data_IF_336402030140
#
_entry.id   IF_336402030140
#
_cell.length_a   1.000
_cell.length_b   1.000
_cell.length_c   1.000
_cell.angle_alpha   90.00
_cell.angle_beta   90.00
_cell.angle_gamma   90.00
#
_symmetry.space_group_name_H-M   'P 1'
#
loop_
_entity.id
_entity.type
_entity.pdbx_description
1 polymer ?
#
# COMPACT_ATOMS: atom_id res chain seq x y z
N UNK A 1 26.99 -53.53 -23.61
CA UNK A 1 26.17 -52.94 -24.08
C UNK A 1 25.13 -52.34 -23.09
N UNK A 2 25.57 -51.04 -23.23
CA UNK A 2 24.55 -49.93 -22.24
C UNK A 2 23.40 -49.54 -23.35
N UNK A 3 22.20 -50.07 -22.72
CA UNK A 3 21.11 -49.39 -23.13
C UNK A 3 20.95 -48.24 -23.59
N UNK A 4 21.16 -47.57 -24.16
CA UNK A 4 20.60 -46.13 -24.11
C UNK A 4 18.99 -45.42 -24.34
N UNK A 5 17.90 -45.80 -23.28
CA UNK A 5 17.15 -45.86 -23.10
C UNK A 5 16.62 -44.11 -23.75
N UNK A 6 16.08 -44.11 -24.90
CA UNK A 6 15.91 -42.90 -25.45
C UNK A 6 14.46 -42.25 -24.42
N UNK A 7 15.43 -41.02 -24.15
CA UNK A 7 14.33 -39.94 -23.49
C UNK A 7 12.75 -40.17 -24.01
N UNK A 8 11.89 -39.92 -23.00
CA UNK A 8 10.90 -40.24 -23.47
C UNK A 8 10.37 -38.98 -24.32
N UNK A 9 9.58 -39.31 -25.74
CA UNK A 9 9.27 -38.44 -26.38
C UNK A 9 7.75 -37.58 -25.75
N UNK A 10 8.74 -35.75 -25.44
CA UNK A 10 7.35 -35.00 -24.79
C UNK A 10 6.42 -34.82 -25.58
N UNK A 11 4.99 -35.36 -24.96
CA UNK A 11 3.77 -34.93 -25.77
C UNK A 11 3.98 -33.57 -26.64
N UNK A 12 3.66 -33.62 -27.96
CA UNK A 12 3.40 -32.72 -28.77
C UNK A 12 2.72 -31.61 -28.09
N UNK A 13 2.61 -30.29 -27.85
CA UNK A 13 2.19 -29.37 -27.53
C UNK A 13 1.69 -28.54 -28.93
N UNK A 14 -0.28 -27.80 -28.86
CA UNK A 14 -0.16 -26.94 -29.93
C UNK A 14 0.41 -25.67 -30.01
N UNK A 15 1.39 -24.59 -31.39
CA UNK A 15 1.45 -23.84 -31.18
C UNK A 15 0.57 -22.82 -30.49
N UNK A 16 -0.39 -22.82 -30.42
CA UNK A 16 -1.32 -21.98 -29.88
C UNK A 16 -1.20 -22.19 -28.17
N UNK A 17 -1.13 -22.99 -27.66
CA UNK A 17 -0.63 -23.00 -26.27
C UNK A 17 0.15 -22.91 -26.02
N UNK A 18 1.22 -23.02 -26.85
CA UNK A 18 2.79 -22.78 -26.54
C UNK A 18 2.95 -21.48 -26.31
N UNK A 19 2.61 -20.51 -27.15
CA UNK A 19 2.66 -19.35 -27.13
C UNK A 19 1.42 -18.38 -26.51
N UNK A 20 0.43 -19.09 -25.90
CA UNK A 20 -0.10 -18.69 -24.38
C UNK A 20 0.72 -18.89 -22.79
N UNK A 21 1.25 -20.61 -23.25
CA UNK A 21 2.41 -20.23 -21.82
C UNK A 21 3.87 -19.78 -22.26
N UNK A 22 4.36 -19.25 -23.39
CA UNK A 22 5.73 -18.18 -23.25
C UNK A 22 5.01 -16.99 -22.45
N UNK A 23 4.07 -16.42 -23.24
CA UNK A 23 3.42 -14.83 -22.09
C UNK A 23 2.97 -15.26 -20.78
N UNK A 24 2.45 -16.17 -20.34
CA UNK A 24 2.58 -17.03 -19.06
C UNK A 24 3.65 -16.54 -18.09
N UNK A 25 4.88 -17.19 -19.01
CA UNK A 25 5.77 -17.06 -18.51
C UNK A 25 6.79 -16.00 -18.07
N UNK A 26 6.52 -15.04 -19.63
CA UNK A 26 6.86 -13.84 -18.99
C UNK A 26 6.07 -12.95 -18.36
N UNK A 27 4.90 -12.86 -18.26
CA UNK A 27 4.44 -12.43 -17.41
C UNK A 27 4.87 -12.49 -15.59
N UNK A 28 4.78 -13.53 -15.61
CA UNK A 28 5.02 -14.34 -14.07
C UNK A 28 6.45 -13.85 -13.79
N UNK A 29 7.67 -13.91 -14.58
CA UNK A 29 8.90 -13.21 -14.25
C UNK A 29 8.88 -11.91 -14.87
N UNK A 30 8.25 -11.23 -14.93
CA UNK A 30 8.24 -9.79 -15.73
C UNK A 30 8.84 -8.81 -14.15
N UNK A 31 8.98 -7.48 -14.54
CA UNK A 31 9.10 -6.98 -13.18
C UNK A 31 8.01 -6.28 -12.42
N UNK A 32 6.73 -5.61 -13.37
CA UNK A 32 5.36 -5.62 -12.45
C UNK A 32 4.95 -6.50 -11.77
N UNK A 33 5.27 -8.07 -12.47
CA UNK A 33 4.53 -9.06 -11.23
C UNK A 33 5.18 -9.38 -9.90
N UNK A 34 6.70 -9.93 -10.98
CA UNK A 34 7.81 -10.57 -9.95
C UNK A 34 8.16 -9.58 -8.85
N UNK A 35 7.81 -8.08 -8.39
CA UNK A 35 7.90 -6.96 -7.47
C UNK A 35 6.77 -7.57 -7.08
N UNK A 36 5.43 -7.92 -7.23
CA UNK A 36 4.28 -7.98 -5.78
C UNK A 36 4.13 -8.95 -5.96
N UNK A 37 4.22 -10.31 -6.79
CA UNK A 37 4.00 -11.68 -6.13
C UNK A 37 4.72 -11.85 -5.08
N UNK A 38 4.03 -11.92 -3.71
CA UNK A 38 4.65 -12.74 -2.42
C UNK A 38 5.31 -13.89 -2.65
N UNK A 39 4.24 -14.69 -3.19
CA UNK A 39 4.97 -16.44 -3.55
C UNK A 39 6.18 -16.52 -4.15
N UNK A 40 6.20 -15.90 -5.76
CA UNK A 40 7.39 -16.37 -6.45
C UNK A 40 8.15 -15.34 -5.88
N UNK A 41 8.56 -14.60 -5.32
CA UNK A 41 9.62 -13.89 -4.41
C UNK A 41 9.98 -14.47 -3.16
N UNK A 42 8.89 -15.23 -2.56
CA UNK A 42 9.30 -16.00 -1.49
C UNK A 42 10.04 -17.42 -1.82
N UNK A 43 9.39 -17.92 -2.94
CA UNK A 43 10.17 -19.01 -3.93
C UNK A 43 11.84 -19.52 -4.26
N UNK A 44 12.09 -17.75 -5.02
CA UNK A 44 12.79 -17.55 -5.62
C UNK A 44 14.10 -16.96 -4.31
N UNK A 45 13.55 -16.73 -2.86
CA UNK A 45 14.73 -16.00 -1.75
C UNK A 45 15.17 -17.31 -1.35
N UNK A 46 13.99 -18.73 -1.35
CA UNK A 46 14.43 -19.72 -0.77
C UNK A 46 15.55 -20.50 -1.31
N UNK A 47 15.63 -20.28 -2.78
CA UNK A 47 15.86 -21.49 -3.86
C UNK A 47 16.64 -21.04 -4.94
N UNK A 48 18.05 -19.70 -4.15
CA UNK A 48 18.69 -19.07 -5.11
C UNK A 48 18.79 -18.59 -6.35
N UNK A 49 17.19 -17.57 -5.96
CA UNK A 49 16.64 -17.00 -7.37
C UNK A 49 15.65 -17.88 -8.03
N UNK A 50 15.59 -19.33 -8.06
CA UNK A 50 15.17 -20.31 -8.86
C UNK A 50 13.33 -20.40 -8.20
N UNK A 51 12.64 -20.72 -9.48
CA UNK A 51 11.39 -21.21 -9.17
C UNK A 51 10.80 -22.39 -9.96
N UNK A 52 10.76 -23.61 -8.84
CA UNK A 52 9.92 -24.83 -9.42
C UNK A 52 9.10 -24.43 -10.26
N UNK A 53 9.17 -25.19 -11.40
CA UNK A 53 8.40 -25.70 -12.62
C UNK A 53 7.47 -26.40 -11.88
N UNK A 54 7.75 -27.34 -10.98
CA UNK A 54 6.65 -27.86 -10.07
C UNK A 54 5.85 -27.10 -9.69
N UNK A 55 6.00 -25.79 -9.20
CA UNK A 55 4.82 -24.81 -8.40
C UNK A 55 3.87 -24.33 -9.66
N UNK A 56 5.08 -23.79 -10.35
CA UNK A 56 4.45 -23.34 -11.60
C UNK A 56 3.09 -23.66 -11.98
N UNK A 57 2.86 -25.17 -12.46
CA UNK A 57 2.11 -25.87 -12.66
C UNK A 57 0.90 -25.43 -11.98
N UNK A 58 0.82 -25.57 -10.61
CA UNK A 58 -0.36 -25.47 -9.85
C UNK A 58 -0.77 -24.01 -9.80
N UNK A 59 -0.15 -23.00 -10.52
CA UNK A 59 -1.16 -21.67 -11.17
C UNK A 59 -2.43 -21.97 -12.14
N UNK A 60 -3.11 -21.70 -11.52
CA UNK A 60 -4.27 -22.06 -11.82
C UNK A 60 -4.48 -21.38 -13.55
N UNK A 61 -3.48 -20.61 -14.40
CA UNK A 61 -3.26 -20.32 -15.88
C UNK A 61 -2.51 -21.09 -16.09
N UNK A 62 -1.57 -21.43 -15.60
CA UNK A 62 -0.79 -22.52 -15.72
C UNK A 62 -1.61 -24.15 -16.24
N UNK A 63 -1.63 -24.34 -15.08
CA UNK A 63 -2.76 -26.18 -15.03
C UNK A 63 -3.63 -25.87 -16.09
N UNK A 64 -4.50 -24.91 -16.89
CA UNK A 64 -5.75 -24.97 -17.78
C UNK A 64 -4.43 -25.12 -19.20
N UNK A 65 -3.04 -25.18 -18.97
CA UNK A 65 -2.77 -24.61 -20.53
C UNK A 65 -1.92 -26.34 -20.89
N UNK A 66 -1.17 -26.50 -19.21
CA UNK A 66 -0.67 -27.53 -19.59
C UNK A 66 -0.05 -28.37 -18.09
N UNK A 67 -0.20 -29.89 -17.82
CA UNK A 67 0.46 -30.55 -16.75
C UNK A 67 1.95 -30.73 -16.79
N UNK A 68 2.27 -30.87 -17.90
CA UNK A 68 3.39 -31.40 -18.46
C UNK A 68 5.01 -30.51 -18.04
N UNK A 69 5.67 -30.62 -17.27
CA UNK A 69 6.97 -29.95 -16.90
C UNK A 69 7.49 -29.44 -18.19
N UNK A 70 8.11 -30.33 -18.68
CA UNK A 70 8.97 -30.23 -20.12
C UNK A 70 8.07 -29.28 -21.11
N UNK A 71 6.84 -28.91 -21.27
CA UNK A 71 6.46 -27.62 -21.83
C UNK A 71 6.77 -26.49 -21.66
N UNK A 72 6.31 -26.19 -20.13
CA UNK A 72 7.28 -25.44 -19.10
C UNK A 72 8.35 -25.03 -19.44
N UNK A 73 9.10 -25.77 -19.09
CA UNK A 73 10.89 -25.92 -19.38
C UNK A 73 11.10 -24.86 -20.84
N UNK A 74 10.46 -25.99 -22.19
CA UNK A 74 10.72 -25.64 -23.59
C UNK A 74 10.12 -23.91 -23.90
N UNK A 75 9.28 -23.57 -23.26
CA UNK A 75 8.73 -21.79 -23.46
C UNK A 75 9.23 -21.13 -22.68
N UNK A 76 9.83 -21.60 -21.51
CA UNK A 76 10.65 -20.85 -20.60
C UNK A 76 12.07 -20.41 -21.22
N UNK A 77 12.37 -21.59 -22.26
CA UNK A 77 14.13 -21.29 -22.89
C UNK A 77 13.64 -20.18 -24.37
N UNK A 78 12.61 -19.94 -24.67
CA UNK A 78 11.92 -19.11 -25.36
C UNK A 78 11.94 -17.25 -25.16
N UNK A 79 12.12 -17.25 -23.69
CA UNK A 79 11.59 -16.04 -22.96
C UNK A 79 12.78 -15.93 -22.29
N UNK A 80 13.44 -14.27 -23.21
CA UNK A 80 14.59 -13.17 -23.21
C UNK A 80 15.24 -12.99 -21.50
N UNK A 81 14.22 -12.72 -20.48
CA UNK A 81 14.52 -12.08 -19.59
C UNK A 81 14.58 -13.69 -18.19
N UNK A 82 14.07 -14.85 -18.75
CA UNK A 82 14.67 -15.93 -17.98
C UNK A 82 15.84 -17.36 -18.00
N UNK A 83 16.26 -17.76 -17.21
CA UNK A 83 17.22 -18.43 -17.50
C UNK A 83 16.59 -20.15 -17.16
N UNK A 84 16.47 -21.31 -17.54
CA UNK A 84 16.15 -22.52 -17.05
C UNK A 84 17.43 -23.18 -16.57
N UNK A 85 17.24 -24.01 -15.56
CA UNK A 85 17.87 -24.76 -14.50
C UNK A 85 18.68 -25.87 -15.67
N UNK A 86 20.13 -26.12 -15.09
CA UNK A 86 20.32 -27.23 -15.80
C UNK A 86 20.26 -28.87 -16.26
N UNK A 87 19.30 -29.14 -15.20
CA UNK A 87 18.29 -30.16 -14.86
C UNK A 87 16.79 -29.94 -15.61
N UNK A 88 15.97 -28.58 -16.03
CA UNK A 88 15.21 -28.37 -16.67
C UNK A 88 13.81 -28.07 -15.83
N UNK A 89 14.52 -28.09 -14.00
CA UNK A 89 12.84 -28.20 -13.42
C UNK A 89 12.93 -27.40 -13.09
N UNK A 90 13.68 -25.54 -13.38
CA UNK A 90 13.03 -24.23 -12.68
C UNK A 90 13.48 -23.34 -13.13
N UNK A 91 13.03 -22.28 -12.78
CA UNK A 91 13.44 -21.03 -13.78
C UNK A 91 13.78 -20.36 -12.99
N UNK A 92 14.60 -19.21 -13.35
CA UNK A 92 15.13 -17.97 -12.34
C UNK A 92 15.39 -16.85 -13.47
N UNK A 93 15.11 -15.70 -12.85
CA UNK A 93 15.01 -14.42 -14.03
C UNK A 93 16.80 -14.51 -14.25
N UNK A 94 17.07 -13.70 -15.29
CA UNK A 94 18.53 -13.69 -15.81
C UNK A 94 18.78 -12.22 -15.32
N UNK A 95 18.09 -11.51 -15.33
CA UNK A 95 18.18 -9.99 -14.61
C UNK A 95 17.93 -9.77 -13.39
N UNK A 96 18.09 -8.76 -12.43
CA UNK A 96 17.79 -8.41 -11.37
C UNK A 96 16.83 -7.62 -11.66
N UNK A 97 15.86 -7.21 -10.61
CA UNK A 97 14.74 -6.43 -10.67
C UNK A 97 15.73 -4.98 -10.78
N UNK A 98 15.10 -3.99 -11.58
CA UNK A 98 15.33 -2.85 -11.20
C UNK A 98 15.45 -1.97 -9.94
N UNK A 99 16.54 -1.42 -9.22
CA UNK A 99 16.66 -0.73 -8.12
C UNK A 99 15.24 0.36 -8.29
N UNK A 100 15.86 1.81 -8.98
CA UNK A 100 14.82 2.33 -9.30
C UNK A 100 13.54 2.29 -9.93
N UNK A 101 12.80 1.72 -9.56
CA UNK A 101 11.56 1.39 -10.33
C UNK A 101 9.92 1.93 -9.70
N UNK A 102 9.57 2.96 -10.38
CA UNK A 102 8.52 3.66 -9.89
C UNK A 102 7.11 3.46 -10.63
N UNK A 103 6.79 1.94 -9.59
CA UNK A 103 5.17 1.82 -10.40
C UNK A 103 4.10 2.59 -10.93
N UNK A 104 3.68 3.73 -10.19
CA UNK A 104 3.02 4.81 -10.05
C UNK A 104 3.18 5.78 -11.49
N UNK A 105 4.60 5.67 -11.67
CA UNK A 105 4.79 6.80 -12.46
C UNK A 105 4.81 5.84 -13.83
N UNK A 106 4.32 4.59 -14.02
CA UNK A 106 3.86 4.19 -15.21
C UNK A 106 2.68 3.48 -15.17
N UNK A 107 1.83 4.09 -14.57
CA UNK A 107 0.40 3.56 -13.81
C UNK A 107 -0.73 4.31 -14.30
N UNK A 108 -1.64 3.86 -15.08
CA UNK A 108 -3.29 4.59 -14.96
C UNK A 108 -4.33 4.21 -14.26
N UNK A 109 -5.19 4.50 -13.48
CA UNK A 109 -5.94 4.82 -12.85
C UNK A 109 -7.50 4.59 -14.04
N UNK A 110 -7.57 3.30 -14.36
CA UNK A 110 -9.23 3.68 -15.12
C UNK A 110 -10.27 3.39 -14.55
N UNK A 111 -11.31 4.22 -15.10
CA UNK A 111 -12.61 4.30 -14.22
C UNK A 111 -13.89 4.25 -15.08
N UNK A 112 -14.92 3.83 -14.70
CA UNK A 112 -16.36 3.46 -15.62
C UNK A 112 -15.99 1.87 -16.58
N UNK A 113 -15.73 0.76 -16.05
CA UNK A 113 -15.28 -0.37 -16.05
C UNK A 113 -16.66 -1.08 -16.00
N UNK A 114 -17.45 -1.72 -17.18
CA UNK A 114 -18.95 -2.19 -16.66
C UNK A 114 -18.41 -3.41 -15.45
N UNK A 115 -19.35 -2.91 -14.88
CA UNK A 115 -20.01 -4.38 -14.07
C UNK A 115 -21.44 -4.45 -13.65
N UNK A 116 -22.32 -5.64 -13.79
CA UNK A 116 -23.11 -5.97 -13.43
C UNK A 116 -23.44 -6.30 -11.93
N UNK A 117 -24.83 -5.81 -10.98
CA UNK A 117 -25.06 -6.02 -9.74
C UNK A 117 -25.70 -7.75 -9.77
N UNK A 118 -25.01 -8.69 -8.79
CA UNK A 118 -25.56 -9.62 -8.77
C UNK A 118 -26.22 -9.86 -7.10
N UNK A 119 -27.49 -10.42 -7.33
CA UNK A 119 -28.25 -10.86 -5.82
C UNK A 119 -27.52 -11.94 -5.01
N UNK A 120 -26.92 -11.60 -4.36
CA UNK A 120 -26.67 -12.84 -3.47
C UNK A 120 -27.46 -13.16 -2.12
N UNK A 121 -28.43 -14.29 -2.28
CA UNK A 121 -28.72 -14.53 -1.29
C UNK A 121 -28.12 -15.31 -0.31
N UNK A 122 -27.51 -15.28 0.73
CA UNK A 122 -27.30 -14.99 1.87
C UNK A 122 -27.92 -16.00 2.98
N UNK A 123 -28.17 -17.48 2.18
CA UNK A 123 -29.02 -18.37 3.20
C UNK A 123 -27.97 -18.37 4.54
N UNK A 124 -28.84 -17.67 5.84
CA UNK A 124 -28.32 -17.68 7.05
C UNK A 124 -27.96 -19.68 7.59
N UNK A 125 -26.67 -19.74 7.55
CA UNK A 125 -26.63 -20.85 8.69
C UNK A 125 -27.69 -21.08 9.70
N UNK A 126 -28.17 -21.63 9.47
CA UNK A 126 -29.21 -22.29 10.89
C UNK A 126 -27.93 -22.80 12.09
N UNK A 127 -27.49 -22.33 13.21
CA UNK A 127 -27.05 -23.28 13.84
C UNK A 127 -27.92 -24.11 14.51
N UNK A 128 -28.34 -25.15 14.58
CA UNK A 128 -29.18 -26.19 15.45
C UNK A 128 -28.37 -26.34 16.63
N UNK A 129 -28.49 -25.08 17.68
CA UNK A 129 -28.46 -25.73 18.72
C UNK A 129 -29.40 -26.72 19.29
N UNK A 130 -28.55 -27.83 19.33
CA UNK A 130 -29.04 -29.34 19.97
C UNK A 130 -29.72 -28.70 21.30
N UNK A 131 -30.84 -28.49 21.35
CA UNK A 131 -31.47 -28.47 23.30
C UNK A 131 -32.06 -29.99 23.46
N UNK A 132 -31.03 -30.70 24.62
CA UNK A 132 -31.22 -31.71 24.92
C UNK A 132 -32.47 -31.64 25.90
N UNK A 133 -33.53 -32.40 25.14
CA UNK A 133 -34.86 -32.21 26.01
C UNK A 133 -34.84 -33.36 27.13
N UNK A 134 -35.28 -33.10 28.39
CA UNK A 134 -35.59 -33.28 29.55
C UNK A 134 -37.36 -33.63 29.40
N UNK A 135 -38.09 -34.94 29.05
CA UNK A 135 -39.24 -35.04 29.02
C UNK A 135 -39.93 -34.91 30.42
N UNK A 136 -40.77 -34.39 30.31
CA UNK A 136 -42.49 -34.54 31.26
C UNK A 136 -43.49 -33.90 31.18
N UNK A 137 -44.42 -34.73 30.62
CA UNK A 137 -45.68 -34.76 30.03
C UNK A 137 -46.35 -33.27 30.19
N UNK A 138 -46.85 -33.35 28.88
CA UNK A 138 -49.03 -32.77 28.90
C UNK A 138 -49.55 -31.61 29.72
N UNK A 139 -50.31 -30.87 29.33
CA UNK A 139 -51.04 -30.44 28.12
C UNK A 139 -51.33 -29.47 27.55
N UNK A 140 -52.55 -29.50 26.54
CA UNK A 140 -52.27 -28.61 25.37
C UNK A 140 -52.96 -26.72 25.84
N UNK A 141 -53.00 -26.35 24.51
CA UNK A 141 -53.64 -25.12 24.58
C UNK A 141 -53.37 -23.60 24.70
N UNK A 142 -52.40 -22.75 23.65
CA UNK A 142 -53.23 -21.67 22.81
C UNK A 142 -52.36 -21.37 21.60
N UNK A 143 -53.00 -21.16 20.89
CA UNK A 143 -51.67 -20.28 19.67
C UNK A 143 -51.92 -18.54 19.63
N UNK A 144 -50.73 -18.36 19.90
CA UNK A 144 -50.45 -16.81 19.11
C UNK A 144 -49.53 -16.97 18.49
N UNK A 145 -49.97 -16.26 17.31
CA UNK A 145 -49.46 -15.87 16.22
C UNK A 145 -47.72 -14.66 16.30
N UNK A 146 -46.45 -15.42 16.19
CA UNK A 146 -45.49 -14.23 15.65
C UNK A 146 -45.17 -14.75 14.49
N UNK A 147 -45.94 -13.84 13.86
CA UNK A 147 -45.26 -13.14 12.53
C UNK A 147 -43.64 -12.95 12.45
N UNK A 148 -42.82 -14.30 12.27
CA UNK A 148 -41.71 -14.06 11.92
C UNK A 148 -41.84 -12.93 10.37
N UNK A 149 -41.41 -11.79 10.45
CA UNK A 149 -40.43 -10.99 9.75
C UNK A 149 -39.43 -11.45 9.80
N UNK A 150 -38.83 -12.30 8.47
CA UNK A 150 -37.66 -12.56 7.81
C UNK A 150 -37.12 -11.65 7.31
N UNK A 151 -36.38 -10.40 8.15
CA UNK A 151 -35.83 -9.67 7.40
C UNK A 151 -34.49 -9.76 6.47
N UNK A 152 -35.14 -10.54 5.47
CA UNK A 152 -34.02 -10.99 4.13
C UNK A 152 -33.09 -9.49 3.57
N UNK A 153 -32.12 -9.02 4.57
CA UNK A 153 -31.38 -8.54 3.77
C UNK A 153 -30.77 -8.45 2.67
N UNK A 154 -31.04 -8.28 1.53
CA UNK A 154 -30.99 -8.66 -0.03
C UNK A 154 -28.87 -7.76 0.20
N UNK A 155 -27.82 -8.20 0.16
CA UNK A 155 -26.77 -7.64 -0.49
C UNK A 155 -26.73 -7.69 -2.09
N UNK A 156 -26.64 -6.13 -2.21
CA UNK A 156 -26.09 -6.12 -3.73
C UNK A 156 -24.53 -6.40 -3.98
N UNK A 157 -24.39 -7.11 -4.30
CA UNK A 157 -22.72 -7.38 -4.83
C UNK A 157 -22.09 -6.70 -6.26
N UNK A 158 -21.36 -6.13 -6.82
CA UNK A 158 -21.13 -5.94 -7.71
C UNK A 158 -20.33 -6.73 -8.76
N UNK A 159 -20.18 -7.11 -9.84
CA UNK A 159 -19.22 -7.86 -9.97
C UNK A 159 -18.64 -7.40 -11.82
N UNK A 160 -17.49 -7.28 -12.20
CA UNK A 160 -17.18 -7.13 -13.22
C UNK A 160 -17.90 -8.00 -14.66
N UNK A 161 -18.23 -7.19 -15.45
CA UNK A 161 -18.76 -7.42 -16.77
C UNK A 161 -17.61 -7.49 -17.95
N UNK A 162 -16.14 -7.80 -17.83
CA UNK A 162 -15.75 -7.48 -18.63
C UNK A 162 -13.94 -7.83 -17.64
N UNK A 163 -13.45 -8.71 -18.74
CA UNK A 163 -12.26 -9.32 -18.44
C UNK A 163 -10.97 -8.75 -18.52
N UNK A 164 -9.70 -9.33 -18.10
CA UNK A 164 -8.14 -8.67 -18.24
C UNK A 164 -7.87 -8.16 -19.55
N UNK A 165 -8.35 -9.89 -20.62
CA UNK A 165 -8.22 -9.71 -21.53
C UNK A 165 -8.62 -8.49 -22.63
N UNK A 166 -9.98 -8.49 -22.37
CA UNK A 166 -10.58 -7.16 -23.22
C UNK A 166 -9.99 -5.47 -22.62
N UNK A 167 -9.66 -5.49 -21.63
CA UNK A 167 -9.36 -4.56 -21.12
C UNK A 167 -8.02 -4.15 -21.72
N UNK A 168 -6.61 -5.53 -21.47
CA UNK A 168 -5.37 -5.56 -22.42
C UNK A 168 -5.68 -5.18 -23.78
N UNK A 169 -6.83 -5.38 -24.55
CA UNK A 169 -6.86 -4.80 -26.26
C UNK A 169 -7.11 -3.81 -26.46
N UNK A 170 -8.19 -3.49 -25.21
CA UNK A 170 -8.63 -1.89 -25.83
C UNK A 170 -7.47 -0.75 -25.05
N UNK A 171 -6.68 -0.72 -24.52
CA UNK A 171 -5.24 -0.42 -24.10
C UNK A 171 -4.03 -0.76 -24.92
N UNK A 172 -3.98 -1.60 -25.47
CA UNK A 172 -2.85 -2.19 -26.20
C UNK A 172 -2.25 -1.43 -27.12
N UNK A 173 -3.12 0.10 -27.52
CA UNK A 173 -3.20 1.03 -28.38
C UNK A 173 -2.38 1.73 -28.26
N UNK A 174 -1.79 1.95 -27.02
CA UNK A 174 -1.12 3.03 -26.49
C UNK A 174 0.24 1.90 -26.15
N UNK A 175 0.39 1.06 -25.67
CA UNK A 175 1.63 0.33 -25.78
C UNK A 175 1.55 -0.97 -25.16
N UNK A 176 3.15 -1.60 -25.20
CA UNK A 176 2.66 -2.95 -24.15
C UNK A 176 2.21 -2.86 -22.46
N UNK A 177 1.45 -3.57 -21.81
CA UNK A 177 0.84 -3.67 -20.77
C UNK A 177 1.41 -4.59 -20.20
N UNK A 178 2.08 -4.15 -18.44
CA UNK A 178 3.30 -5.06 -18.15
C UNK A 178 2.35 -5.88 -16.73
N UNK A 179 1.17 -5.14 -16.48
CA UNK A 179 0.13 -5.30 -15.08
C UNK A 179 -1.73 -5.01 -15.75
N UNK A 180 -2.42 -5.54 -15.26
CA UNK A 180 -3.76 -5.16 -14.84
C UNK A 180 -4.01 -5.39 -13.49
N UNK A 181 -4.51 -4.70 -12.93
CA UNK A 181 -4.84 -4.71 -11.54
C UNK A 181 -6.38 -4.48 -11.05
N UNK A 182 -7.23 -5.59 -11.31
CA UNK A 182 -8.96 -4.68 -10.79
C UNK A 182 -8.99 -4.45 -9.60
N UNK A 183 -9.97 -3.75 -9.29
CA UNK A 183 -10.18 -3.21 -8.08
C UNK A 183 -11.42 -3.46 -7.47
N UNK A 184 -11.51 -4.39 -6.24
CA UNK A 184 -12.68 -4.75 -5.59
C UNK A 184 -12.35 -3.83 -3.88
N UNK A 185 -13.96 -3.62 -3.15
CA UNK A 185 -14.17 -3.36 -2.04
C UNK A 185 -13.12 -5.06 -1.16
N UNK A 186 -12.94 -4.78 -0.02
CA UNK A 186 -12.58 -5.60 0.81
C UNK A 186 -13.97 -6.59 1.37
N UNK A 187 -13.68 -7.71 1.40
CA UNK A 187 -14.74 -8.66 2.12
C UNK A 187 -14.74 -7.89 3.56
N UNK A 188 -15.19 -7.86 4.87
CA UNK A 188 -15.55 -7.72 5.83
C UNK A 188 -17.11 -8.72 6.61
N UNK A 189 -16.57 -9.41 6.82
CA UNK A 189 -17.22 -10.72 6.99
C UNK A 189 -18.51 -10.14 8.61
N UNK A 190 -17.96 -9.60 9.60
CA UNK A 190 -18.46 -8.78 10.67
C UNK A 190 -19.31 -7.36 10.47
N UNK A 191 -18.64 -6.83 8.74
CA UNK A 191 -19.97 -5.79 8.78
C UNK A 191 -20.54 -6.24 7.62
N UNK A 192 -20.90 -7.37 7.38
CA UNK A 192 -21.65 -7.95 6.15
C UNK A 192 -21.48 -7.43 4.66
N UNK A 193 -20.10 -6.84 4.70
CA UNK A 193 -19.81 -6.27 3.28
C UNK A 193 -18.96 -7.14 2.50
N UNK A 194 -19.59 -7.59 1.19
CA UNK A 194 -18.94 -8.84 -0.02
C UNK A 194 -17.87 -7.69 -0.67
N UNK A 195 -17.06 -8.45 -1.14
CA UNK A 195 -16.00 -8.47 -2.28
C UNK A 195 -17.04 -7.74 -2.88
N UNK A 196 -17.23 -6.64 -3.75
CA UNK A 196 -17.70 -6.23 -4.52
C UNK A 196 -16.69 -5.28 -5.35
N UNK A 197 -16.79 -5.52 -6.77
CA UNK A 197 -16.34 -4.60 -8.04
C UNK A 197 -16.47 -3.13 -7.89
N UNK A 198 -15.21 -2.79 -8.36
CA UNK A 198 -15.33 -0.97 -8.01
C UNK A 198 -15.60 -0.20 -9.26
N UNK A 199 -15.85 -0.74 -10.27
CA UNK A 199 -15.88 -0.53 -11.56
C UNK A 199 -14.49 0.40 -12.27
N UNK A 200 -13.32 0.36 -11.62
CA UNK A 200 -11.89 0.84 -12.13
C UNK A 200 -11.42 -0.36 -11.60
N UNK A 201 -9.67 -0.29 -12.28
CA UNK A 201 -8.79 -0.32 -12.79
C UNK A 201 -7.56 -0.04 -12.66
N UNK A 202 -6.33 -0.35 -12.38
CA UNK A 202 -5.16 0.13 -12.74
C UNK A 202 -4.37 -0.61 -13.72
N UNK A 203 -3.95 0.20 -14.65
CA UNK A 203 -2.67 -0.64 -15.55
C UNK A 203 -1.76 -0.12 -15.26
N UNK A 204 -0.82 -0.58 -15.15
CA UNK A 204 0.70 -0.59 -15.35
C UNK A 204 1.46 -1.10 -16.92
N UNK A 205 2.18 -0.09 -17.71
CA UNK A 205 2.55 -0.48 -18.91
C UNK A 205 3.97 -0.33 -18.72
N UNK A 206 4.72 -1.09 -19.95
CA UNK A 206 6.28 -1.38 -19.75
C UNK A 206 7.13 -0.48 -19.78
N UNK A 207 6.57 1.08 -19.97
CA UNK A 207 7.42 2.18 -19.69
C UNK A 207 6.89 2.87 -19.04
N UNK A 208 7.27 4.36 -18.69
CA UNK A 208 7.00 5.20 -18.37
C UNK A 208 6.10 6.73 -18.97
N UNK A 209 7.10 6.54 -20.38
CA UNK A 209 6.70 7.29 -21.33
C UNK A 209 5.19 7.02 -22.00
N UNK A 210 5.23 5.54 -22.15
CA UNK A 210 3.59 4.79 -22.67
C UNK A 210 2.45 5.51 -21.88
N UNK A 211 2.92 5.13 -20.48
CA UNK A 211 1.62 5.91 -19.26
C UNK A 211 1.51 7.33 -19.60
N UNK A 212 2.65 8.50 -19.72
CA UNK A 212 2.38 9.80 -20.20
C UNK A 212 1.70 9.86 -21.38
N UNK A 213 2.32 9.22 -22.70
CA UNK A 213 1.10 9.12 -23.72
C UNK A 213 -0.24 9.36 -23.65
N UNK A 214 -0.40 7.48 -23.37
CA UNK A 214 -1.69 7.27 -22.62
C UNK A 214 -2.89 8.44 -21.96
N UNK A 215 -1.86 8.88 -21.19
CA UNK A 215 -2.82 10.47 -20.57
C UNK A 215 -2.96 11.41 -21.39
N UNK A 216 -1.78 12.01 -21.96
CA UNK A 216 -1.76 13.07 -22.76
C UNK A 216 -2.89 12.78 -23.83
N UNK A 217 -2.92 11.90 -24.93
CA UNK A 217 -3.77 11.27 -25.53
C UNK A 217 -5.22 11.70 -24.90
N UNK A 218 -5.71 11.93 -23.87
CA UNK A 218 -7.28 12.18 -22.89
C UNK A 218 -7.85 11.73 -23.62
N UNK A 219 -7.86 10.42 -24.20
CA UNK A 219 -9.26 10.06 -25.18
C UNK A 219 -10.06 8.76 -24.13
N UNK A 220 -11.38 9.08 -24.46
CA UNK A 220 -12.72 7.88 -23.74
C UNK A 220 -12.42 6.76 -23.92
N UNK A 221 -11.75 5.52 -24.16
CA UNK A 221 -11.64 4.24 -24.78
C UNK A 221 -13.04 3.48 -23.96
N UNK A 222 -13.54 2.71 -25.04
CA UNK A 222 -14.63 1.57 -24.90
C UNK A 222 -14.17 0.34 -24.60
N UNK A 223 -14.54 -0.13 -23.56
CA UNK A 223 -14.22 -1.52 -23.13
C UNK A 223 -15.46 -2.45 -22.73
N UNK A 224 -15.82 -3.13 -23.83
CA UNK A 224 -16.78 -3.96 -23.78
C UNK A 224 -17.94 -2.94 -24.79
N UNK A 225 -18.87 -2.68 -23.70
CA UNK A 225 -19.97 -1.80 -24.22
C UNK A 225 -19.95 -0.14 -23.58
N UNK A 226 -19.11 -0.25 -22.35
CA UNK A 226 -19.25 0.89 -21.18
C UNK A 226 -17.57 2.02 -22.20
N UNK A 227 -18.00 3.20 -22.13
CA UNK A 227 -17.03 4.54 -22.19
C UNK A 227 -16.40 4.39 -20.94
N UNK A 228 -14.94 4.45 -21.01
CA UNK A 228 -14.07 4.46 -19.47
C UNK A 228 -13.09 5.66 -19.97
N UNK A 229 -12.82 6.33 -18.98
CA UNK A 229 -11.52 7.23 -18.43
C UNK A 229 -10.69 7.12 -17.97
N UNK A 230 -9.36 7.82 -17.94
CA UNK A 230 -8.53 7.33 -17.23
C UNK A 230 -7.64 8.68 -16.92
N UNK A 231 -6.70 8.17 -15.82
CA UNK A 231 -6.11 9.34 -15.17
C UNK A 231 -4.79 8.93 -14.95
N UNK A 232 -3.55 9.79 -14.64
CA UNK A 232 -2.63 9.11 -13.76
C UNK A 232 -2.72 9.10 -12.60
N UNK A 233 -1.85 7.92 -12.20
CA UNK A 233 -2.24 7.23 -11.05
C UNK A 233 -1.91 8.64 -9.89
N UNK A 234 -0.65 9.30 -10.28
CA UNK A 234 -0.53 9.94 -9.15
C UNK A 234 -1.70 11.40 -9.01
N UNK A 235 -2.31 11.60 -9.88
CA UNK A 235 -3.17 12.45 -10.02
C UNK A 235 -4.70 11.55 -9.22
N UNK A 236 -4.66 10.29 -9.34
CA UNK A 236 -5.43 9.63 -9.09
C UNK A 236 -5.24 9.68 -7.46
N UNK A 237 -4.33 9.61 -6.82
CA UNK A 237 -3.96 9.47 -5.32
C UNK A 237 -3.97 10.68 -4.91
N UNK A 238 -3.87 11.64 -4.93
CA UNK A 238 -4.31 13.27 -4.54
C UNK A 238 -5.99 13.85 -4.99
N UNK A 239 -6.46 13.39 -5.56
CA UNK A 239 -7.73 13.34 -5.79
C UNK A 239 -8.37 12.28 -4.79
N UNK A 240 -7.94 11.08 -4.51
CA UNK A 240 -8.46 10.03 -3.53
C UNK A 240 -7.71 10.47 -1.68
N UNK A 241 -7.01 11.17 -1.71
CA UNK A 241 -6.13 11.53 -0.54
C UNK A 241 -7.23 12.82 -0.16
N UNK A 242 -7.35 13.76 -0.98
CA UNK A 242 -7.93 14.89 -0.92
C UNK A 242 -9.90 14.05 -0.31
N UNK A 243 -9.95 13.55 -0.99
CA UNK A 243 -11.44 13.22 -0.24
C UNK A 243 -11.87 12.18 0.98
N UNK A 244 -10.62 11.48 1.18
CA UNK A 244 -10.22 11.07 2.21
C UNK A 244 -10.32 11.92 3.24
N UNK A 245 -9.87 13.37 3.24
CA UNK A 245 -9.73 14.21 3.95
C UNK A 245 -11.33 15.01 4.34
N UNK A 246 -12.07 15.12 3.39
CA UNK A 246 -13.05 15.46 3.61
C UNK A 246 -14.14 14.73 4.05
N UNK A 247 -13.99 13.87 4.05
CA UNK A 247 -14.44 12.15 5.08
C UNK A 247 -14.63 12.46 6.25
N UNK A 248 -13.21 12.91 7.19
CA UNK A 248 -12.85 12.82 8.54
C UNK A 248 -13.70 14.09 9.19
N UNK A 249 -14.15 14.77 8.40
CA UNK A 249 -14.31 15.92 9.10
C UNK A 249 -16.30 16.18 9.68
N UNK A 250 -16.70 15.17 9.07
CA UNK A 250 -18.19 15.13 9.37
C UNK A 250 -19.01 14.18 10.28
N UNK A 251 -18.38 13.25 10.89
CA UNK A 251 -18.81 12.36 12.03
C UNK A 251 -17.25 11.99 12.81
N UNK A 252 -18.32 12.92 14.12
CA UNK A 252 -17.37 12.90 15.32
C UNK A 252 -17.34 11.27 15.92
N UNK A 253 -16.15 11.04 16.29
CA UNK A 253 -16.22 10.44 17.40
C UNK A 253 -16.51 9.08 17.49
N UNK A 254 -15.30 7.94 17.16
CA UNK A 254 -15.96 6.42 17.52
C UNK A 254 -14.50 5.70 16.79
N UNK A 255 -13.21 5.83 17.37
CA UNK A 255 -12.21 5.11 16.81
C UNK A 255 -12.34 3.39 17.35
N UNK A 256 -12.90 2.75 16.09
CA UNK A 256 -12.62 1.18 16.17
C UNK A 256 -12.23 0.95 14.97
N UNK A 257 -11.54 -0.61 14.31
CA UNK A 257 -10.60 -1.58 13.63
C UNK A 257 -10.04 -0.42 13.05
N UNK A 258 -8.50 -1.42 13.02
CA UNK A 258 -8.08 -3.02 13.54
C UNK A 258 -7.07 -3.06 11.86
N UNK A 259 -6.32 -4.23 12.68
CA UNK A 259 -5.34 -4.62 12.34
C UNK A 259 -5.21 -5.21 10.15
N UNK A 260 -3.94 -4.71 9.86
CA UNK A 260 -3.38 -5.63 9.06
C UNK A 260 -2.07 -5.66 9.56
N UNK A 261 -1.50 -6.71 10.16
CA UNK A 261 0.26 -7.01 10.29
C UNK A 261 0.63 -7.51 9.19
N UNK A 262 1.58 -6.90 7.95
CA UNK A 262 2.45 -7.92 7.39
C UNK A 262 3.47 -6.88 7.25
N UNK A 263 5.04 -7.24 7.65
CA UNK A 263 6.05 -6.72 7.96
C UNK A 263 6.74 -6.45 6.50
N UNK A 264 7.11 -5.30 5.84
CA UNK A 264 7.67 -5.21 4.97
C UNK A 264 8.71 -4.13 5.52
N UNK A 265 9.83 -3.59 5.27
CA UNK A 265 10.53 -2.23 5.42
C UNK A 265 9.78 -0.90 4.46
N UNK A 266 8.52 -0.34 4.99
CA UNK A 266 8.24 0.53 4.12
C UNK A 266 8.94 1.91 4.38
N UNK A 267 9.42 1.93 3.47
CA UNK A 267 10.02 3.73 3.31
C UNK A 267 8.91 4.55 3.88
N UNK A 268 9.56 5.43 4.92
CA UNK A 268 8.52 6.40 5.55
C UNK A 268 8.04 7.64 4.67
N UNK A 269 6.75 7.14 5.15
CA UNK A 269 5.89 8.32 3.71
C UNK A 269 6.13 9.82 4.52
N UNK A 270 7.28 10.56 4.28
CA UNK A 270 7.65 11.85 4.83
C UNK A 270 6.10 12.89 3.99
N UNK A 271 5.11 13.14 4.96
CA UNK A 271 4.65 14.37 4.35
C UNK A 271 5.42 15.66 4.77
N UNK A 272 5.63 16.32 3.18
CA UNK A 272 6.11 17.50 4.08
C UNK A 272 5.40 18.81 4.72
N UNK A 273 6.06 19.39 5.53
CA UNK A 273 5.60 20.21 6.39
C UNK A 273 5.49 21.50 5.50
N UNK A 274 4.70 22.36 5.53
CA UNK A 274 4.42 23.64 5.15
C UNK A 274 4.94 24.48 5.59
N UNK A 275 5.88 25.58 4.79
CA UNK A 275 6.74 26.38 6.26
C UNK A 275 7.19 28.09 5.47
N UNK A 276 6.80 28.81 5.29
CA UNK A 276 7.04 30.09 5.09
C UNK A 276 8.93 29.87 4.64
N UNK A 277 9.66 30.90 4.28
CA UNK A 277 11.00 30.94 4.31
C UNK A 277 11.57 32.03 5.53
N UNK A 278 12.81 31.51 5.62
CA UNK A 278 13.15 32.52 6.82
C UNK A 278 12.75 32.37 8.04
N UNK A 279 12.02 31.37 8.45
CA UNK A 279 10.78 31.23 9.77
C UNK A 279 11.65 30.38 10.77
N UNK A 280 13.11 29.97 10.24
CA UNK A 280 13.51 28.87 11.73
C UNK A 280 14.74 29.57 12.45
N UNK A 281 14.84 29.70 13.46
CA UNK A 281 16.47 29.95 14.28
C UNK A 281 17.12 28.64 14.65
N UNK A 282 18.32 28.50 14.82
CA UNK A 282 19.16 27.24 15.28
C UNK A 282 19.74 27.75 16.69
N UNK A 283 19.96 27.52 17.84
CA UNK A 283 20.73 27.32 18.98
C UNK A 283 21.39 26.68 19.10
N UNK A 284 22.98 27.21 19.56
CA UNK A 284 23.68 26.05 19.94
C UNK A 284 24.16 26.72 21.54
N UNK A 285 25.00 26.02 22.31
CA UNK A 285 24.99 25.93 23.59
C UNK A 285 23.98 26.29 24.49
N UNK A 286 23.34 25.63 24.28
CA UNK A 286 21.92 25.72 25.70
C UNK A 286 22.00 25.37 26.59
N UNK A 287 21.92 26.15 27.61
CA UNK A 287 22.45 26.00 29.30
C UNK A 287 21.39 24.61 29.89
N UNK A 288 22.66 23.74 30.68
CA UNK A 288 22.37 22.88 31.15
C UNK A 288 21.32 22.70 32.29
N UNK A 289 19.85 22.13 32.02
CA UNK A 289 19.43 21.87 32.89
C UNK A 289 17.71 22.68 32.15
N UNK A 290 18.21 23.74 31.08
CA UNK A 290 17.03 24.45 30.71
C UNK A 290 16.00 23.59 30.11
N UNK A 291 14.92 23.98 30.16
CA UNK A 291 13.44 23.21 29.35
C UNK A 291 13.01 24.04 28.24
N UNK A 292 12.01 23.48 28.00
CA UNK A 292 11.18 24.11 26.85
C UNK A 292 10.50 24.92 27.02
N UNK A 293 10.16 25.20 28.57
CA UNK A 293 9.10 26.63 28.72
C UNK A 293 10.54 27.77 29.53
N UNK A 294 11.51 27.43 29.49
CA UNK A 294 12.79 28.31 29.50
C UNK A 294 13.04 29.23 28.31
N UNK A 295 13.47 28.20 27.40
CA UNK A 295 13.19 28.54 25.99
C UNK A 295 12.07 29.51 25.32
N UNK A 296 10.73 29.05 25.37
CA UNK A 296 9.72 29.64 25.58
C UNK A 296 9.69 31.29 25.86
N UNK A 297 10.17 31.16 26.83
CA UNK A 297 10.21 32.76 28.13
C UNK A 297 11.10 33.50 27.10
N UNK A 298 12.40 32.97 26.84
CA UNK A 298 13.13 33.47 25.97
C UNK A 298 12.78 34.34 24.87
N UNK A 299 11.62 33.55 24.13
CA UNK A 299 11.03 34.62 22.77
C UNK A 299 9.68 35.05 23.13
N UNK A 300 9.58 35.31 24.34
CA UNK A 300 8.25 35.30 24.96
C UNK A 300 7.51 37.04 24.28
N UNK A 301 9.39 37.93 24.42
CA UNK A 301 8.62 39.17 24.00
C UNK A 301 9.13 39.29 22.59
N UNK A 302 9.07 38.73 21.84
CA UNK A 302 9.94 38.42 20.25
C UNK A 302 8.67 38.43 19.54
N UNK A 303 8.36 39.15 18.18
CA UNK A 303 7.02 39.25 17.52
C UNK A 303 7.35 37.77 17.01
N UNK A 304 5.77 37.38 16.91
CA UNK A 304 5.49 36.34 16.57
C UNK A 304 5.99 35.06 17.55
N UNK A 305 6.44 35.16 18.72
CA UNK A 305 7.45 34.51 20.08
C UNK A 305 5.91 33.48 21.19
N UNK A 306 5.01 33.85 20.55
CA UNK A 306 3.87 33.62 21.03
C UNK A 306 3.30 32.37 20.36
N UNK A 307 3.53 32.13 19.08
CA UNK A 307 3.15 30.88 18.15
C UNK A 307 4.50 30.59 17.26
N UNK A 308 5.57 30.01 18.63
CA UNK A 308 6.22 29.29 17.98
C UNK A 308 6.52 27.65 18.47
N UNK A 309 7.43 27.00 17.48
CA UNK A 309 7.29 25.66 17.63
C UNK A 309 8.63 25.48 18.21
N UNK A 310 9.44 24.74 19.75
CA UNK A 310 10.57 24.62 20.15
C UNK A 310 11.01 23.10 19.67
N UNK A 311 12.03 23.19 18.88
CA UNK A 311 12.44 21.62 18.96
C UNK A 311 13.61 21.46 19.66
N UNK A 312 13.51 21.03 20.94
CA UNK A 312 15.07 20.74 21.35
C UNK A 312 14.19 19.69 23.02
N UNK A 313 15.14 18.91 23.06
CA UNK A 313 15.00 17.55 24.28
C UNK A 313 15.95 18.20 24.88
N UNK A 314 15.19 17.92 26.79
CA UNK A 314 15.87 18.27 27.48
C UNK A 314 17.37 17.36 27.69
N UNK A 315 18.04 18.29 28.15
CA UNK A 315 19.59 18.19 28.07
C UNK A 315 20.62 17.77 26.41
N UNK A 316 19.64 18.02 25.84
CA UNK A 316 20.86 18.46 24.58
C UNK A 316 21.48 20.13 24.40
N UNK A 317 22.64 19.86 23.67
CA UNK A 317 23.17 21.78 24.23
C UNK A 317 22.26 22.28 22.74
N UNK A 318 22.22 21.87 21.67
CA UNK A 318 21.43 22.89 20.51
C UNK A 318 20.35 22.23 20.45
N UNK A 319 19.70 23.53 20.09
CA UNK A 319 17.89 22.95 19.14
C UNK A 319 17.52 24.25 18.71
N UNK A 320 16.29 24.69 17.71
CA UNK A 320 15.68 25.00 16.80
C UNK A 320 14.53 25.42 17.12
N UNK A 321 14.08 26.89 16.90
CA UNK A 321 12.89 27.77 17.49
C UNK A 321 12.26 28.08 15.85
N UNK A 322 10.79 26.94 15.87
CA UNK A 322 10.21 27.88 14.37
C UNK A 322 8.98 28.54 14.13
N UNK A 323 9.17 29.54 13.52
CA UNK A 323 8.10 30.44 14.26
C UNK A 323 6.81 30.45 12.77
N UNK A 324 5.89 30.30 13.05
CA UNK A 324 4.82 29.56 12.40
C UNK A 324 4.80 30.87 11.17
N UNK A 325 4.74 31.88 11.34
CA UNK A 325 5.39 33.52 10.30
C UNK A 325 6.43 33.89 9.96
N UNK A 326 6.61 33.91 8.76
CA UNK A 326 8.05 35.65 8.61
C UNK A 326 7.76 36.34 9.17
N UNK A 327 8.94 37.39 10.01
CA UNK A 327 8.64 38.86 10.26
C UNK A 327 10.15 39.45 10.04
N UNK A 328 10.28 40.66 9.99
CA UNK A 328 11.33 41.52 9.36
C UNK A 328 12.84 41.28 10.50
N UNK A 329 12.43 40.99 11.71
CA UNK A 329 12.87 41.24 12.64
C UNK A 329 13.94 39.95 12.88
N UNK A 330 13.41 38.19 12.14
CA UNK A 330 13.89 37.56 12.86
C UNK A 330 15.62 37.41 12.81
N UNK A 331 16.32 37.43 11.84
CA UNK A 331 17.30 38.14 11.89
C UNK A 331 18.29 38.32 12.84
N UNK A 332 17.56 39.31 13.44
CA UNK A 332 18.30 40.76 14.31
C UNK A 332 17.57 39.52 15.78
N UNK A 333 16.44 38.86 15.81
CA UNK A 333 16.74 38.23 17.28
C UNK A 333 17.63 36.90 17.27
N UNK A 334 17.90 36.16 15.92
CA UNK A 334 19.66 35.34 16.12
C UNK A 334 20.56 36.06 16.44
N UNK A 335 20.53 37.31 15.83
CA UNK A 335 21.84 38.46 16.23
C UNK A 335 21.92 38.78 17.72
N UNK A 336 20.92 38.79 18.33
CA UNK A 336 20.78 38.96 19.76
C UNK A 336 20.94 37.97 20.72
N UNK A 337 20.34 36.79 20.21
CA UNK A 337 20.85 35.63 20.69
C UNK A 337 22.43 34.91 20.58
N UNK A 338 23.14 35.24 19.56
CA UNK A 338 24.18 35.43 19.40
C UNK A 338 25.15 36.25 19.52
N UNK A 339 24.92 37.40 20.19
CA UNK A 339 25.76 38.12 21.15
C UNK A 339 25.34 38.18 22.20
N UNK A 340 24.65 37.42 23.03
CA UNK A 340 24.23 37.15 24.20
C UNK A 340 23.17 37.78 24.88
N UNK A 341 22.55 39.04 24.41
CA UNK A 341 21.57 39.91 24.68
C UNK A 341 20.62 39.21 25.26
N UNK A 342 20.10 38.54 24.55
CA UNK A 342 19.25 37.39 25.12
C UNK A 342 19.80 36.01 25.52
N UNK A 343 18.66 35.88 26.57
CA UNK A 343 19.48 34.60 27.38
C UNK A 343 18.32 33.72 27.99
N UNK A 344 18.70 32.29 27.69
CA UNK A 344 17.77 31.14 28.39
C UNK A 344 18.25 30.37 29.41
N UNK A 345 17.40 30.75 30.61
CA UNK A 345 17.30 30.43 31.96
C UNK A 345 18.60 31.01 32.73
N UNK A 346 18.66 32.56 32.31
CA UNK A 346 19.64 33.45 32.46
C UNK A 346 21.10 33.21 31.92
N UNK A 347 21.37 32.10 31.05
CA UNK A 347 22.65 32.58 30.52
C UNK A 347 22.24 32.36 29.00
N UNK A 348 23.62 33.05 28.61
CA UNK A 348 23.68 33.08 27.17
C UNK A 348 24.23 32.03 26.50
N UNK A 349 23.38 31.68 24.86
CA UNK A 349 24.10 30.61 24.28
C UNK A 349 25.20 30.71 23.92
N UNK A 350 26.24 29.82 22.75
CA UNK A 350 27.17 29.98 22.82
C UNK A 350 26.86 30.10 20.68
N UNK A 351 25.84 30.06 19.94
CA UNK A 351 25.57 30.52 19.14
C UNK A 351 23.76 30.72 18.41
N UNK A 352 23.36 31.15 17.45
CA UNK A 352 22.41 31.30 17.35
C UNK A 352 22.30 31.93 15.52
N UNK A 353 21.82 31.14 15.07
CA UNK A 353 21.81 31.43 13.63
C UNK A 353 20.46 31.65 13.18
N UNK A 354 20.03 32.29 12.02
CA UNK A 354 18.58 31.77 11.29
C UNK A 354 19.19 31.41 9.98
N UNK A 355 18.33 30.17 10.27
CA UNK A 355 18.54 29.20 8.62
C UNK A 355 17.72 30.00 7.14
N UNK A 356 18.74 29.82 6.12
CA UNK A 356 17.88 30.58 4.81
C UNK A 356 18.29 29.79 3.71
N UNK A 357 17.38 29.46 3.17
CA UNK A 357 17.83 28.47 1.58
C UNK A 357 17.88 27.36 1.92
N UNK A 358 18.89 26.88 1.44
CA UNK A 358 19.22 25.10 1.21
C UNK A 358 19.33 24.69 2.71
N UNK A 359 20.14 25.50 3.49
CA UNK A 359 20.25 24.95 4.73
C UNK A 359 18.56 24.81 5.48
N UNK A 360 17.56 25.50 5.29
CA UNK A 360 16.53 25.76 6.22
C UNK A 360 15.36 24.41 5.43
N UNK A 361 15.38 24.65 4.12
CA UNK A 361 15.18 23.28 3.28
C UNK A 361 15.57 21.91 3.96
N UNK A 362 16.63 21.60 4.00
CA UNK A 362 17.59 20.39 4.62
C UNK A 362 16.72 20.25 6.22
N UNK A 363 16.64 21.40 6.92
CA UNK A 363 16.18 20.92 8.16
C UNK A 363 14.32 21.09 8.41
N UNK A 364 13.72 21.33 7.27
CA UNK A 364 12.20 21.21 7.18
C UNK A 364 12.32 19.25 6.75
N UNK A 365 13.18 19.07 5.70
CA UNK A 365 13.08 17.66 5.73
C UNK A 365 13.24 16.69 6.58
N UNK A 366 14.51 16.87 7.47
CA UNK A 366 14.65 16.16 8.66
C UNK A 366 13.38 16.18 9.59
N UNK A 367 12.99 17.68 10.01
CA UNK A 367 11.84 17.27 10.41
C UNK A 367 10.47 16.68 10.45
N UNK A 368 10.33 16.79 8.95
CA UNK A 368 9.45 15.75 8.21
C UNK A 368 9.74 14.39 8.84
N UNK A 369 10.53 14.06 8.12
CA UNK A 369 11.18 12.80 8.61
C UNK A 369 11.01 12.05 10.02
N UNK A 370 11.67 13.00 11.07
CA UNK A 370 11.35 12.94 12.51
C UNK A 370 10.02 12.87 13.24
N UNK A 371 9.31 13.47 12.50
CA UNK A 371 7.94 13.45 12.63
C UNK A 371 7.24 12.00 11.95
N UNK A 372 6.96 12.06 10.64
CA UNK A 372 7.16 10.18 10.26
C UNK A 372 7.93 9.20 11.33
N UNK A 373 8.54 9.25 11.49
CA UNK A 373 9.85 8.19 12.60
C UNK A 373 8.45 8.52 13.96
N UNK A 374 8.13 9.43 14.43
CA UNK A 374 7.55 9.20 15.88
C UNK A 374 5.90 8.88 15.73
N UNK A 375 5.73 9.03 14.37
CA UNK A 375 4.47 8.28 14.19
C UNK A 375 4.31 7.23 14.27
N UNK A 376 5.86 6.50 13.33
CA UNK A 376 5.34 4.80 12.99
C UNK A 376 5.79 4.47 14.89
N UNK A 377 6.83 5.05 15.31
CA UNK A 377 7.03 4.63 16.84
C UNK A 377 5.49 4.55 17.61
N UNK A 378 5.01 5.58 17.49
CA UNK A 378 3.93 5.58 18.78
C UNK A 378 2.69 4.44 18.18
N UNK A 379 2.58 4.33 16.86
CA UNK A 379 1.89 3.21 16.15
C UNK A 379 2.01 1.90 16.71
N UNK A 380 3.69 1.41 16.81
CA UNK A 380 4.44 0.32 17.34
C UNK A 380 4.11 0.46 18.60
N UNK A 381 4.20 1.33 19.48
CA UNK A 381 3.97 0.98 20.84
C UNK A 381 2.78 0.59 21.44
N UNK A 382 1.29 1.29 20.63
CA UNK A 382 0.06 0.90 21.11
C UNK A 382 -0.13 -0.76 20.58
N UNK A 383 0.81 -1.10 20.11
CA UNK A 383 0.22 -2.63 20.00
C UNK A 383 0.74 -3.62 20.43
N UNK A 384 1.20 -3.54 21.58
CA UNK A 384 1.70 -4.22 22.19
C UNK A 384 1.18 -4.79 23.08
N UNK A 385 0.14 -4.27 23.94
CA UNK A 385 -0.48 -4.69 25.34
C UNK A 385 -1.92 -5.46 25.20
N UNK A 386 -2.08 -5.75 24.06
CA UNK A 386 -3.17 -7.28 23.79
C UNK A 386 -2.68 -8.46 24.10
N UNK A 387 -1.75 -9.19 24.14
CA UNK A 387 -1.48 -10.54 24.75
C UNK A 387 -1.12 -11.00 26.09
N UNK A 388 -1.50 -10.76 26.69
CA UNK A 388 -1.54 -11.21 28.17
C UNK A 388 -2.71 -11.30 29.09
N UNK A 389 -3.64 -12.56 28.79
CA UNK A 389 -4.35 -12.86 29.71
C UNK A 389 -5.54 -13.68 29.18
N UNK A 390 -5.47 -15.08 29.38
CA UNK A 390 -5.38 -16.00 30.33
C UNK A 390 -5.68 -17.36 30.51
N UNK A 391 -4.78 -18.21 29.77
CA UNK A 391 -5.38 -19.53 29.93
C UNK A 391 -5.46 -19.76 30.96
N UNK A 392 -6.59 -20.35 31.59
CA UNK A 392 -6.96 -20.66 33.09
C UNK A 392 -7.44 -22.04 32.19
N UNK A 393 -6.44 -23.02 32.50
CA UNK A 393 -6.36 -24.64 32.61
C UNK A 393 -7.70 -25.00 33.67
N UNK A 394 -8.74 -25.50 33.50
CA UNK A 394 -9.53 -25.82 34.92
C UNK A 394 -8.84 -27.74 35.12
N UNK A 395 -8.70 -28.03 35.81
CA UNK A 395 -8.29 -29.01 36.40
C UNK A 395 -9.60 -30.04 36.85
#
# INVERSE_FOLDING_TARGET
MTDSAAAPAVPEISPAIHAKLVERIRFFFGDANFRNDQFMQNEAKNNDGYVEISSLLRFNSVKKLTEVPAHVAKAAGEVMNVVVSKDGEAIRRKDPLPENYNANDRMICVVGLPTKDVIVEQKAKVEEKKVEEKVEEKVEEKVEGKEEVKNEKKVEEKEYNTDIESIKTAFSKFGDIALVRMRYNKSDAEKKIAKSALGSCFIEFASEEIAKVAVEANETIKVSDSDCTYTAMKDWLEKNSSKNKRKGNKNGKGDSKGDAKEDKAEELVVVPIEHEANCVITLSGIPEGSDREAIKAAFADVEGGTDIYIDYSRGETDGAVRFKKSFSGIKEVAAKFASGDMKIAEAAVTGAKLLEGEEEEKYWNDAAKSMAERKRKFNDRKGGNNNRGGKRQRK
#
